data_IF_736581841179
#
_entry.id   IF_736581841179
#
_cell.length_a   1.000
_cell.length_b   1.000
_cell.length_c   1.000
_cell.angle_alpha   90.00
_cell.angle_beta   90.00
_cell.angle_gamma   90.00
#
_symmetry.space_group_name_H-M   'P 1'
#
loop_
_entity.id
_entity.type
_entity.pdbx_description
1 polymer ?
#
# COMPACT_ATOMS: atom_id res chain seq x y z
N UNK A 1 -23.27 -16.81 17.23
CA UNK A 1 -24.28 -15.80 17.59
C UNK A 1 -25.88 -16.79 17.83
N UNK A 2 -26.59 -17.79 16.75
CA UNK A 2 -27.52 -18.47 16.78
C UNK A 2 -27.45 -18.73 18.43
N UNK A 3 -26.55 -19.44 19.50
CA UNK A 3 -26.73 -20.16 20.36
C UNK A 3 -26.23 -18.81 21.33
N UNK A 4 -26.01 -17.92 21.18
CA UNK A 4 -25.62 -16.63 21.99
C UNK A 4 -26.96 -15.28 22.32
N UNK A 5 -27.67 -15.79 21.16
CA UNK A 5 -29.22 -14.78 20.88
C UNK A 5 -30.32 -15.76 21.08
N UNK A 6 -30.38 -16.97 20.90
CA UNK A 6 -31.05 -18.27 20.64
C UNK A 6 -31.04 -19.35 21.35
N UNK A 7 -32.20 -19.89 22.14
CA UNK A 7 -32.18 -21.39 22.76
C UNK A 7 -33.38 -21.66 22.15
N UNK A 8 -32.39 -23.16 21.94
CA UNK A 8 -33.81 -24.44 21.53
C UNK A 8 -34.90 -24.87 21.93
N UNK A 9 -36.50 -24.98 21.67
CA UNK A 9 -36.94 -25.46 22.18
C UNK A 9 -37.87 -26.69 21.77
N UNK A 10 -37.06 -27.56 20.42
CA UNK A 10 -37.47 -28.18 20.22
C UNK A 10 -38.08 -27.86 18.61
N UNK A 11 -38.23 -28.99 17.68
CA UNK A 11 -38.82 -28.88 16.27
C UNK A 11 -38.32 -28.12 15.60
N UNK A 12 -36.94 -27.65 15.91
CA UNK A 12 -36.59 -26.53 14.94
C UNK A 12 -37.29 -24.52 15.16
N UNK A 13 -37.36 -25.19 16.17
CA UNK A 13 -38.40 -23.48 17.46
C UNK A 13 -37.03 -23.41 18.17
N UNK A 14 -36.94 -21.72 18.00
CA UNK A 14 -35.47 -21.07 18.81
C UNK A 14 -36.32 -20.08 19.09
N UNK A 15 -36.03 -19.48 20.70
CA UNK A 15 -36.60 -18.66 21.63
C UNK A 15 -35.44 -17.75 21.65
N UNK A 16 -35.95 -16.47 21.40
CA UNK A 16 -34.66 -15.38 21.39
C UNK A 16 -34.37 -14.88 22.45
N UNK A 17 -33.27 -14.82 22.65
CA UNK A 17 -32.74 -14.35 24.18
C UNK A 17 -33.11 -12.88 24.77
N UNK A 18 -33.02 -12.06 23.76
CA UNK A 18 -33.56 -10.58 23.85
C UNK A 18 -34.62 -10.26 24.20
N UNK A 19 -35.30 -10.82 23.16
CA UNK A 19 -36.92 -10.39 23.14
C UNK A 19 -38.15 -11.73 23.59
N UNK A 20 -37.86 -12.75 23.99
CA UNK A 20 -38.27 -13.61 24.28
C UNK A 20 -39.16 -14.50 23.53
N UNK A 21 -38.97 -13.71 21.75
CA UNK A 21 -39.57 -14.69 20.59
C UNK A 21 -39.25 -16.01 20.56
N UNK A 22 -40.22 -16.54 19.80
CA UNK A 22 -40.46 -17.73 19.68
C UNK A 22 -40.36 -18.01 17.97
N UNK A 23 -39.23 -18.61 17.20
CA UNK A 23 -39.12 -18.49 15.75
C UNK A 23 -38.79 -20.17 15.37
N UNK A 24 -39.55 -20.44 14.32
CA UNK A 24 -39.16 -22.16 13.78
C UNK A 24 -38.18 -21.52 12.13
N UNK A 25 -37.09 -22.58 12.96
CA UNK A 25 -36.05 -22.78 11.52
C UNK A 25 -36.98 -22.97 10.34
N UNK A 26 -36.89 -21.96 9.11
CA UNK A 26 -36.85 -22.89 7.52
C UNK A 26 -36.32 -23.89 7.19
N UNK A 27 -36.69 -25.17 6.48
CA UNK A 27 -35.93 -25.87 5.61
C UNK A 27 -35.30 -25.37 4.53
N UNK A 28 -34.05 -25.72 4.46
CA UNK A 28 -33.67 -25.19 3.53
C UNK A 28 -32.73 -23.68 3.49
N UNK A 29 -32.55 -23.21 4.32
CA UNK A 29 -32.50 -21.73 4.88
C UNK A 29 -31.34 -21.80 5.72
N UNK A 30 -31.24 -22.44 6.48
CA UNK A 30 -29.90 -21.96 7.81
C UNK A 30 -30.54 -21.84 8.84
N UNK A 31 -29.83 -20.67 9.12
CA UNK A 31 -30.50 -19.89 10.45
C UNK A 31 -30.17 -18.65 9.70
N UNK A 32 -29.78 -18.07 8.68
CA UNK A 32 -30.43 -16.90 8.27
C UNK A 32 -31.83 -16.22 8.32
N UNK A 33 -33.11 -16.98 8.42
CA UNK A 33 -34.55 -16.54 8.85
C UNK A 33 -34.52 -16.28 10.14
N UNK A 34 -33.49 -17.33 11.06
CA UNK A 34 -33.46 -16.23 12.85
C UNK A 34 -32.70 -15.31 13.20
N UNK A 35 -31.97 -14.81 12.00
CA UNK A 35 -31.04 -13.75 11.95
C UNK A 35 -31.44 -12.39 11.35
N UNK A 36 -32.25 -12.60 10.33
CA UNK A 36 -33.10 -11.52 9.49
C UNK A 36 -33.72 -10.50 11.08
N UNK A 37 -34.37 -11.28 11.74
CA UNK A 37 -34.92 -10.02 12.90
C UNK A 37 -34.25 -10.14 14.38
N UNK A 38 -32.51 -10.39 14.14
CA UNK A 38 -32.11 -9.57 15.09
C UNK A 38 -31.60 -8.59 14.49
N UNK A 39 -31.47 -8.63 12.96
CA UNK A 39 -30.95 -6.83 12.34
C UNK A 39 -31.78 -5.93 12.15
N UNK A 40 -33.31 -6.46 12.18
CA UNK A 40 -34.27 -5.41 12.05
C UNK A 40 -34.55 -5.18 13.49
N UNK A 41 -34.92 -5.92 14.56
CA UNK A 41 -35.15 -5.40 15.85
C UNK A 41 -34.38 -4.90 16.90
N UNK A 42 -32.93 -5.65 17.07
CA UNK A 42 -31.64 -5.56 18.11
C UNK A 42 -30.63 -4.80 17.28
N UNK A 43 -30.60 -3.16 17.53
CA UNK A 43 -29.51 -2.33 16.71
C UNK A 43 -27.94 -2.72 17.33
N UNK A 44 -28.26 -2.63 18.67
CA UNK A 44 -26.34 -3.15 19.25
C UNK A 44 -26.23 -4.64 18.59
N UNK A 45 -26.95 -6.13 18.54
CA UNK A 45 -26.89 -6.84 18.63
C UNK A 45 -25.30 -7.32 17.89
N UNK A 46 -24.83 -6.85 17.19
CA UNK A 46 -23.84 -6.69 16.15
C UNK A 46 -22.50 -6.21 17.26
N UNK A 47 -22.54 -5.10 17.84
CA UNK A 47 -21.65 -4.51 18.87
C UNK A 47 -21.77 -5.49 20.18
N UNK A 48 -22.94 -6.13 20.78
CA UNK A 48 -22.82 -7.18 21.53
C UNK A 48 -22.07 -8.89 21.41
N UNK A 49 -21.90 -9.17 20.22
CA UNK A 49 -21.47 -9.98 19.36
C UNK A 49 -20.01 -9.67 19.51
N UNK A 50 -19.27 -8.29 18.83
CA UNK A 50 -18.22 -7.75 18.85
C UNK A 50 -17.46 -8.23 19.78
N UNK A 51 -17.82 -7.51 21.24
CA UNK A 51 -17.52 -7.28 22.41
C UNK A 51 -17.35 -8.66 23.00
N UNK A 52 -17.98 -10.01 22.65
CA UNK A 52 -18.02 -11.35 23.49
C UNK A 52 -16.86 -12.14 22.80
N UNK A 53 -16.63 -11.99 21.26
CA UNK A 53 -15.39 -12.50 20.12
C UNK A 53 -14.28 -12.15 20.14
N UNK A 54 -14.28 -11.00 20.98
CA UNK A 54 -12.55 -10.60 21.03
C UNK A 54 -11.38 -11.34 22.10
N UNK A 55 -12.39 -12.51 22.82
CA UNK A 55 -11.41 -13.39 23.95
C UNK A 55 -11.30 -14.90 23.18
N UNK A 56 -11.92 -15.20 22.59
CA UNK A 56 -12.21 -16.54 21.91
C UNK A 56 -12.05 -16.82 20.68
N UNK A 57 -10.92 -17.66 19.97
CA UNK A 57 -10.23 -18.01 18.44
C UNK A 57 -11.46 -19.69 17.92
N UNK A 58 -12.92 -18.25 17.87
CA UNK A 58 -13.78 -19.39 17.47
C UNK A 58 -14.26 -19.24 16.01
N UNK A 59 -14.04 -20.01 15.25
CA UNK A 59 -14.63 -19.69 13.61
C UNK A 59 -16.01 -19.52 13.56
N UNK A 60 -16.30 -18.58 12.76
CA UNK A 60 -17.61 -18.65 12.06
C UNK A 60 -18.61 -20.34 11.78
N UNK A 61 -17.63 -20.85 11.39
CA UNK A 61 -18.28 -22.05 11.17
C UNK A 61 -18.65 -23.08 12.66
N UNK A 62 -18.22 -22.24 14.07
CA UNK A 62 -18.75 -23.14 14.86
C UNK A 62 -19.99 -22.72 15.63
N UNK A 63 -20.63 -21.87 14.92
CA UNK A 63 -22.14 -20.94 15.05
C UNK A 63 -22.48 -21.42 14.11
N UNK A 64 -22.35 -21.98 12.78
CA UNK A 64 -24.04 -22.19 12.12
C UNK A 64 -23.81 -21.57 10.78
N UNK A 65 -22.58 -19.95 11.03
CA UNK A 65 -23.71 -19.05 9.92
C UNK A 65 -22.90 -19.68 8.49
N UNK A 66 -22.08 -20.22 8.27
CA UNK A 66 -21.34 -20.49 6.97
C UNK A 66 -21.35 -22.16 6.66
N UNK A 67 -22.07 -22.62 5.63
CA UNK A 67 -21.63 -24.52 5.16
C UNK A 67 -20.29 -24.13 5.48
N UNK A 68 -19.61 -25.51 5.86
CA UNK A 68 -18.54 -26.15 5.50
C UNK A 68 -18.14 -25.99 3.96
N UNK A 69 -18.77 -26.28 3.18
CA UNK A 69 -18.96 -26.32 1.49
C UNK A 69 -17.86 -24.11 1.21
N UNK A 70 -19.02 -23.42 1.88
CA UNK A 70 -18.50 -22.14 1.54
C UNK A 70 -16.97 -21.80 2.33
N UNK A 71 -17.00 -22.16 3.58
CA UNK A 71 -15.75 -21.96 4.15
C UNK A 71 -14.66 -22.56 3.55
N UNK A 72 -14.96 -23.35 2.93
CA UNK A 72 -13.41 -24.07 2.58
C UNK A 72 -13.38 -23.62 1.07
N UNK A 73 -14.46 -23.35 0.34
CA UNK A 73 -14.38 -22.47 -0.51
C UNK A 73 -13.65 -21.33 -0.43
N UNK A 74 -13.96 -20.41 0.80
CA UNK A 74 -13.37 -18.95 1.20
C UNK A 74 -11.97 -19.70 1.47
N UNK A 75 -11.53 -20.40 2.19
CA UNK A 75 -10.18 -20.72 2.65
C UNK A 75 -8.72 -20.59 1.24
N UNK A 76 -9.81 -21.60 -0.32
CA UNK A 76 -9.11 -21.47 -1.09
C UNK A 76 -8.97 -20.06 -2.19
N UNK A 77 -10.05 -19.26 -1.84
CA UNK A 77 -10.29 -17.53 -2.47
C UNK A 77 -8.95 -17.27 -1.80
N UNK A 78 -8.97 -16.93 0.12
CA UNK A 78 -8.14 -16.85 0.65
C UNK A 78 -6.47 -17.03 0.17
N UNK A 79 -6.48 -18.46 0.17
CA UNK A 79 -4.75 -18.89 -0.27
C UNK A 79 -4.65 -18.16 -1.69
N UNK A 80 -5.20 -18.24 -2.94
CA UNK A 80 -5.02 -17.70 -4.23
C UNK A 80 -4.66 -16.23 -3.95
N UNK A 81 -5.62 -15.48 -3.25
CA UNK A 81 -5.56 -14.18 -3.14
C UNK A 81 -4.55 -13.16 -2.34
N UNK A 82 -4.35 -14.02 -0.86
CA UNK A 82 -3.36 -13.05 -0.06
C UNK A 82 -2.25 -13.86 0.13
N UNK A 83 -2.00 -14.93 -0.82
CA UNK A 83 -0.88 -15.14 -1.00
C UNK A 83 -0.23 -14.83 -2.27
N UNK A 84 -0.85 -14.34 -3.32
CA UNK A 84 -1.06 -14.69 -4.68
C UNK A 84 -0.61 -15.41 -5.33
N UNK A 85 -1.17 -16.49 -5.08
CA UNK A 85 -0.88 -17.95 -5.69
C UNK A 85 -1.46 -17.61 -7.53
N UNK A 86 -1.06 -18.22 -8.91
CA UNK A 86 -2.20 -18.39 -10.02
C UNK A 86 -3.12 -19.10 -9.78
N UNK A 87 -4.51 -18.89 -10.52
CA UNK A 87 -5.37 -19.66 -9.81
C UNK A 87 -5.57 -21.23 -10.59
N UNK A 88 -4.45 -21.20 -11.22
CA UNK A 88 -4.21 -23.12 -11.83
C UNK A 88 -3.42 -23.66 -10.51
N UNK A 89 -3.16 -22.40 -9.52
CA UNK A 89 -2.67 -24.04 -8.11
C UNK A 89 -3.88 -24.91 -7.74
N UNK A 90 -5.13 -24.12 -7.88
CA UNK A 90 -6.08 -24.71 -6.95
C UNK A 90 -6.35 -25.98 -8.24
N UNK A 91 -5.87 -26.34 -9.17
CA UNK A 91 -6.15 -27.08 -10.01
C UNK A 91 -4.78 -28.04 -10.05
N UNK A 92 -3.69 -27.94 -9.66
CA UNK A 92 -3.01 -28.62 -9.17
C UNK A 92 -2.63 -29.98 -8.50
N UNK A 93 -2.08 -30.85 -8.60
CA UNK A 93 -2.44 -32.78 -8.22
C UNK A 93 -1.90 -32.04 -6.75
N UNK A 94 -0.72 -31.83 -6.54
CA UNK A 94 0.32 -31.99 -5.28
C UNK A 94 -0.87 -31.09 -4.52
N UNK A 95 -0.90 -29.81 -4.86
CA UNK A 95 -1.86 -29.17 -3.96
C UNK A 95 -2.89 -29.63 -3.37
N UNK A 96 -3.87 -30.18 -3.93
CA UNK A 96 -4.86 -30.80 -3.60
C UNK A 96 -4.51 -31.28 -2.59
N UNK A 97 -3.66 -32.34 -2.90
CA UNK A 97 -3.26 -34.00 -2.37
C UNK A 97 -2.61 -33.33 -0.87
N UNK A 98 -2.00 -32.07 -1.11
CA UNK A 98 -1.92 -31.14 0.15
C UNK A 98 -2.47 -30.69 1.42
N UNK A 99 -3.44 -30.30 0.53
CA UNK A 99 -5.05 -29.30 1.21
C UNK A 99 -5.48 -29.96 2.09
N UNK A 100 -5.92 -29.01 2.95
CA UNK A 100 -7.02 -30.26 3.52
C UNK A 100 -8.91 -29.59 3.54
N UNK A 101 -8.75 -29.21 2.51
CA UNK A 101 -10.01 -28.62 2.00
C UNK A 101 -10.22 -29.23 0.69
N UNK A 102 -11.88 -29.69 0.57
CA UNK A 102 -12.07 -30.15 -0.50
C UNK A 102 -11.83 -29.64 -2.12
N UNK A 103 -11.46 -30.28 -3.07
CA UNK A 103 -10.99 -29.64 -3.99
C UNK A 103 -11.78 -28.89 -4.65
N UNK A 104 -11.39 -27.53 -5.17
CA UNK A 104 -11.87 -26.84 -6.25
C UNK A 104 -10.90 -26.60 -7.70
N UNK A 105 -12.07 -26.09 -8.14
CA UNK A 105 -11.24 -25.25 -9.38
C UNK A 105 -11.21 -23.69 -9.74
N UNK A 106 -9.91 -23.42 -10.65
CA UNK A 106 -9.76 -22.42 -10.93
C UNK A 106 -11.09 -21.33 -11.73
N UNK A 107 -12.05 -22.27 -12.33
CA UNK A 107 -13.49 -21.60 -13.23
C UNK A 107 -14.23 -20.80 -12.06
N UNK A 108 -13.98 -21.74 -10.58
CA UNK A 108 -15.23 -21.60 -9.19
C UNK A 108 -14.51 -20.69 -8.31
N UNK A 109 -12.96 -20.83 -8.19
CA UNK A 109 -12.83 -19.81 -7.39
C UNK A 109 -12.39 -18.46 -8.25
N UNK A 110 -12.47 -18.19 -9.34
CA UNK A 110 -12.47 -16.91 -10.28
C UNK A 110 -14.11 -16.40 -10.00
N UNK A 111 -15.09 -17.46 -10.38
CA UNK A 111 -16.61 -16.66 -9.84
C UNK A 111 -16.72 -16.10 -8.63
N UNK A 112 -16.08 -17.06 -7.55
CA UNK A 112 -15.90 -16.55 -6.27
C UNK A 112 -15.12 -14.60 -6.19
N UNK A 113 -14.28 -14.71 -6.96
CA UNK A 113 -13.64 -13.59 -7.05
C UNK A 113 -14.13 -12.48 -7.32
N UNK A 114 -15.02 -12.85 -8.17
CA UNK A 114 -16.13 -12.10 -9.05
C UNK A 114 -17.14 -11.44 -8.36
N UNK A 115 -17.78 -12.44 -7.53
CA UNK A 115 -18.87 -12.02 -6.61
C UNK A 115 -18.62 -11.49 -4.99
N UNK A 116 -16.95 -11.82 -4.86
CA UNK A 116 -16.56 -10.79 -3.79
C UNK A 116 -16.49 -9.53 -4.05
N UNK A 117 -15.73 -9.38 -5.07
CA UNK A 117 -15.69 -7.64 -5.68
C UNK A 117 -16.82 -7.30 -5.79
N UNK A 118 -17.93 -7.99 -6.74
CA UNK A 118 -19.07 -7.18 -6.61
C UNK A 118 -19.37 -6.86 -5.33
N UNK A 119 -19.49 -7.76 -4.65
CA UNK A 119 -20.09 -7.46 -2.53
C UNK A 119 -19.24 -5.79 -2.04
N UNK A 120 -17.95 -6.50 -2.15
CA UNK A 120 -16.98 -5.28 -1.79
C UNK A 120 -17.59 -3.75 -2.47
N UNK A 121 -17.30 -3.94 -3.79
CA UNK A 121 -17.93 -2.57 -4.32
C UNK A 121 -18.88 -2.14 -3.92
N UNK A 122 -20.15 -2.77 -3.18
CA UNK A 122 -21.24 -2.00 -2.84
C UNK A 122 -20.68 -1.19 -1.42
N UNK A 123 -19.88 -2.65 -0.47
CA UNK A 123 -19.51 -1.90 0.60
C UNK A 123 -18.51 -0.78 0.00
N UNK A 124 -17.72 -0.34 0.02
CA UNK A 124 -16.80 0.79 -0.67
C UNK A 124 -17.76 1.74 -1.03
N UNK A 125 -18.50 1.36 -1.73
CA UNK A 125 -19.81 2.73 -2.25
C UNK A 125 -20.40 3.34 -1.32
N UNK A 126 -20.78 2.23 -0.22
CA UNK A 126 -22.02 3.04 1.28
C UNK A 126 -20.73 3.61 2.14
N UNK A 127 -19.38 2.87 2.58
CA UNK A 127 -18.03 3.66 3.20
C UNK A 127 -17.55 4.79 2.94
N UNK A 128 -17.60 4.99 1.44
CA UNK A 128 -16.92 5.76 0.72
C UNK A 128 -17.81 7.27 1.20
N UNK A 129 -18.97 6.51 1.22
CA UNK A 129 -19.81 8.52 1.40
C UNK A 129 -20.28 9.47 0.51
N UNK A 130 -20.67 10.54 0.49
CA UNK A 130 -20.65 11.22 -0.62
C UNK A 130 -19.80 11.79 -0.83
N UNK A 131 -18.65 12.48 0.04
CA UNK A 131 -17.50 13.04 -0.33
C UNK A 131 -16.20 12.63 0.74
N UNK A 132 -15.13 12.93 -0.58
CA UNK A 132 -13.66 11.63 -0.26
C UNK A 132 -12.51 12.35 -0.80
N UNK A 133 -11.52 11.88 -0.27
CA UNK A 133 -9.87 12.30 -1.20
C UNK A 133 -9.77 10.93 -2.42
N UNK A 134 -9.03 11.85 -3.03
CA UNK A 134 -8.66 10.86 -4.09
C UNK A 134 -7.04 10.47 -3.74
N UNK A 135 -6.04 9.51 -3.65
CA UNK A 135 -4.63 9.14 -3.75
C UNK A 135 -4.25 8.55 -5.18
N UNK A 136 -3.44 9.02 -5.83
CA UNK A 136 -3.12 8.61 -7.27
C UNK A 136 -2.02 8.19 -7.70
N UNK A 137 -1.08 7.23 -8.25
CA UNK A 137 0.22 7.08 -8.26
C UNK A 137 -0.02 6.29 -9.99
N UNK A 138 1.24 6.30 -10.14
CA UNK A 138 1.51 5.42 -11.67
C UNK A 138 2.48 4.41 -11.37
N UNK A 139 2.51 3.36 -12.19
CA UNK A 139 3.70 2.47 -11.81
C UNK A 139 3.54 1.61 -13.40
N UNK A 140 5.18 1.71 -14.10
CA UNK A 140 5.42 0.74 -15.65
C UNK A 140 5.87 -0.51 -15.22
N UNK A 141 5.08 -1.10 -16.07
CA UNK A 141 6.25 -2.74 -16.10
C UNK A 141 6.61 -3.22 -17.29
N UNK A 142 6.88 -3.67 -17.74
CA UNK A 142 7.41 -3.74 -19.43
C UNK A 142 6.85 -3.14 -20.59
N UNK A 143 5.54 -2.81 -21.22
CA UNK A 143 5.41 -2.22 -22.03
C UNK A 143 3.81 -1.55 -21.42
N UNK A 144 3.28 -1.73 -20.23
CA UNK A 144 2.02 -1.75 -19.44
C UNK A 144 2.42 -0.46 -18.51
N UNK A 145 1.66 0.39 -18.80
CA UNK A 145 1.40 1.40 -17.59
C UNK A 145 -0.12 1.62 -16.69
N UNK A 146 0.41 1.24 -15.25
CA UNK A 146 -1.33 1.35 -14.73
C UNK A 146 -0.96 2.59 -13.96
N UNK A 147 -1.94 2.85 -13.37
CA UNK A 147 -2.74 3.76 -12.49
C UNK A 147 -3.50 3.25 -11.28
N UNK A 148 -3.06 3.08 -10.13
CA UNK A 148 -3.49 2.91 -8.86
C UNK A 148 -4.50 4.28 -8.34
N UNK A 149 -5.85 3.93 -8.30
CA UNK A 149 -6.71 4.91 -7.63
C UNK A 149 -7.17 4.28 -6.17
N UNK A 150 -6.63 5.03 -5.57
CA UNK A 150 -7.18 4.68 -3.76
C UNK A 150 -8.32 6.02 -3.34
N UNK A 151 -9.58 5.71 -2.96
CA UNK A 151 -10.13 6.48 -2.14
C UNK A 151 -9.97 6.94 -1.05
N UNK A 152 -10.32 8.17 0.03
CA UNK A 152 -9.69 8.38 1.15
C UNK A 152 -10.68 8.89 1.69
N UNK A 153 -11.38 8.55 3.11
CA UNK A 153 -12.54 8.38 3.95
C UNK A 153 -12.53 7.87 4.93
N UNK A 154 -13.66 8.67 5.94
CA UNK A 154 -13.30 7.98 7.70
C UNK A 154 -14.42 6.97 7.83
N UNK A 155 -14.19 6.07 8.25
CA UNK A 155 -15.17 5.08 9.06
C UNK A 155 -14.80 4.97 10.29
N UNK A 156 -15.84 4.92 11.50
CA UNK A 156 -15.59 5.01 12.59
C UNK A 156 -14.75 6.00 13.84
N UNK A 157 -14.61 7.28 12.68
CA UNK A 157 -13.24 8.08 13.07
C UNK A 157 -12.31 8.20 12.49
N UNK A 158 -11.53 6.43 11.95
CA UNK A 158 -10.81 6.40 11.50
C UNK A 158 -10.32 6.53 10.14
N UNK A 159 -9.37 7.00 9.54
CA UNK A 159 -9.18 7.16 8.04
C UNK A 159 -9.21 5.78 7.24
N UNK A 160 -9.73 5.13 6.65
CA UNK A 160 -9.13 4.38 5.43
C UNK A 160 -9.02 5.05 4.15
N UNK A 161 -8.87 3.55 3.93
CA UNK A 161 -7.23 3.89 2.35
C UNK A 161 -8.11 2.79 1.93
N UNK A 162 -8.77 2.82 0.38
CA UNK A 162 -9.07 1.60 -0.41
C UNK A 162 -8.91 1.85 -1.71
N UNK A 163 -8.39 0.60 -2.14
CA UNK A 163 -8.20 0.58 -3.63
C UNK A 163 -9.31 0.59 -4.68
N UNK A 164 -9.60 1.53 -5.21
CA UNK A 164 -10.89 1.57 -6.02
C UNK A 164 -10.51 1.06 -7.25
N UNK A 165 -9.32 0.96 -8.01
CA UNK A 165 -8.65 0.60 -9.61
C UNK A 165 -7.43 0.54 -9.12
N UNK A 166 -7.00 -0.35 -9.72
CA UNK A 166 -5.81 -0.40 -10.43
C UNK A 166 -5.57 -0.97 -11.68
N UNK A 167 -5.55 -0.03 -12.70
CA UNK A 167 -5.61 -0.49 -14.51
C UNK A 167 -5.03 0.89 -15.21
N UNK A 168 -4.77 0.49 -16.24
CA UNK A 168 -4.17 1.23 -17.39
C UNK A 168 -4.96 2.29 -17.73
N UNK A 169 -4.89 3.50 -18.22
CA UNK A 169 -5.55 4.13 -18.93
C UNK A 169 -6.00 4.03 -19.94
N UNK A 170 -7.23 4.58 -20.39
CA UNK A 170 -8.02 4.16 -21.87
C UNK A 170 -6.79 5.12 -22.69
N UNK A 171 -6.30 4.75 -24.19
CA UNK A 171 -5.83 5.36 -24.67
C UNK A 171 -4.12 5.62 -25.24
N UNK A 172 -3.52 5.44 -25.67
CA UNK A 172 -1.86 5.49 -25.84
C UNK A 172 -1.77 6.66 -25.39
N UNK A 173 -1.99 7.32 -24.48
CA UNK A 173 -1.45 8.93 -23.52
C UNK A 173 -1.58 8.23 -22.05
N UNK A 174 -0.32 9.22 -21.69
CA UNK A 174 -0.14 9.50 -20.56
C UNK A 174 -0.50 10.41 -19.86
N UNK A 175 -1.08 11.37 -19.99
CA UNK A 175 -1.33 12.33 -20.02
C UNK A 175 -2.56 12.65 -19.04
N UNK A 176 -2.47 13.94 -18.85
CA UNK A 176 -3.80 14.26 -17.33
C UNK A 176 -5.34 13.81 -17.87
N UNK A 177 -5.63 14.26 -19.26
CA UNK A 177 -6.67 13.94 -19.46
C UNK A 177 -7.11 12.40 -19.99
N UNK A 178 -6.52 11.60 -20.27
CA UNK A 178 -6.37 9.92 -19.97
C UNK A 178 -6.67 9.51 -18.54
N UNK A 179 -5.78 10.20 -17.38
CA UNK A 179 -6.19 9.87 -16.08
C UNK A 179 -7.52 10.81 -15.45
N UNK A 180 -7.80 11.44 -15.83
CA UNK A 180 -8.82 12.38 -15.35
C UNK A 180 -10.52 11.21 -16.20
N UNK A 181 -10.40 10.80 -17.00
CA UNK A 181 -11.35 9.81 -18.14
C UNK A 181 -11.28 8.40 -17.20
N UNK A 182 -10.34 7.79 -17.02
CA UNK A 182 -10.15 6.60 -16.02
C UNK A 182 -10.59 6.84 -14.92
N UNK A 183 -10.50 7.96 -14.57
CA UNK A 183 -11.04 8.74 -12.96
C UNK A 183 -12.29 8.89 -12.95
N UNK A 184 -13.03 8.89 -14.04
CA UNK A 184 -14.73 9.36 -13.91
C UNK A 184 -15.13 7.86 -14.41
N UNK A 185 -14.75 7.19 -14.94
CA UNK A 185 -15.44 5.87 -15.31
C UNK A 185 -14.97 4.55 -13.69
N UNK A 186 -14.25 4.91 -13.09
CA UNK A 186 -13.78 4.42 -11.80
C UNK A 186 -15.07 4.81 -10.98
N UNK A 187 -15.33 5.86 -11.04
CA UNK A 187 -16.06 6.62 -10.09
C UNK A 187 -17.60 6.37 -10.34
N UNK A 188 -18.17 6.34 -11.74
CA UNK A 188 -19.19 5.85 -12.53
C UNK A 188 -19.39 4.26 -11.59
N UNK A 189 -18.53 3.53 -11.37
CA UNK A 189 -18.67 2.08 -10.98
C UNK A 189 -19.00 1.78 -9.57
N UNK A 190 -18.61 2.89 -8.40
CA UNK A 190 -19.45 3.69 -7.39
C UNK A 190 -20.73 4.82 -7.14
N UNK A 191 -21.45 4.69 -8.34
CA UNK A 191 -22.45 5.77 -8.35
C UNK A 191 -22.05 7.30 -7.71
N UNK A 192 -20.50 7.34 -8.00
CA UNK A 192 -19.80 8.62 -7.96
C UNK A 192 -19.80 9.52 -9.27
N UNK A 193 -19.69 11.03 -9.13
CA UNK A 193 -18.39 11.28 -9.63
C UNK A 193 -17.64 12.85 -9.44
N UNK A 194 -16.80 13.02 -10.27
CA UNK A 194 -16.08 13.61 -10.20
C UNK A 194 -15.98 15.07 -9.47
N UNK A 195 -17.22 15.68 -9.19
CA UNK A 195 -17.60 16.82 -8.46
C UNK A 195 -17.36 16.48 -7.05
N UNK A 196 -17.37 15.24 -6.36
CA UNK A 196 -17.20 14.81 -4.82
C UNK A 196 -15.96 14.96 -4.63
N UNK A 197 -14.97 14.74 -5.18
CA UNK A 197 -13.54 14.75 -4.87
C UNK A 197 -13.23 16.36 -4.12
N UNK A 198 -12.70 16.09 -3.08
CA UNK A 198 -12.37 17.33 -2.05
C UNK A 198 -10.87 17.53 -2.45
N UNK A 199 -9.85 16.58 -2.78
CA UNK A 199 -8.48 16.76 -2.80
C UNK A 199 -7.85 15.50 -3.39
N UNK A 200 -6.63 15.72 -4.25
CA UNK A 200 -6.24 14.90 -4.67
C UNK A 200 -4.81 14.29 -4.21
N UNK A 201 -4.02 13.35 -3.76
CA UNK A 201 -3.09 12.63 -3.21
C UNK A 201 -2.34 12.27 -4.59
N UNK A 202 -0.71 12.85 -4.57
CA UNK A 202 -0.14 12.66 -5.98
C UNK A 202 1.39 13.17 -6.02
N UNK A 203 1.96 12.55 -6.71
CA UNK A 203 3.58 13.21 -6.81
C UNK A 203 3.32 14.46 -7.02
N UNK A 204 4.27 15.20 -6.89
CA UNK A 204 4.49 16.72 -7.49
C UNK A 204 5.04 16.26 -8.86
N UNK A 205 4.62 15.67 -9.69
CA UNK A 205 4.62 16.13 -11.41
C UNK A 205 3.92 16.85 -11.82
N UNK A 206 4.22 17.18 -12.93
CA UNK A 206 3.44 18.35 -13.81
C UNK A 206 1.83 18.11 -14.38
N UNK A 207 2.25 16.69 -14.44
CA UNK A 207 0.67 15.96 -15.07
C UNK A 207 -0.22 15.77 -13.70
N UNK A 208 0.26 15.60 -12.50
CA UNK A 208 -0.95 15.42 -11.62
C UNK A 208 -1.20 17.09 -10.93
N UNK A 209 -0.44 18.26 -11.30
CA UNK A 209 -0.70 19.38 -11.30
C UNK A 209 -1.69 19.43 -12.30
N UNK A 210 -1.52 19.14 -13.60
CA UNK A 210 -2.36 19.40 -14.47
C UNK A 210 -3.69 18.95 -14.12
N UNK A 211 -3.91 17.81 -13.51
CA UNK A 211 -5.07 17.05 -13.10
C UNK A 211 -5.97 17.73 -12.07
N UNK A 212 -5.02 18.79 -11.09
CA UNK A 212 -5.77 18.73 -9.95
C UNK A 212 -5.99 20.37 -10.70
N UNK A 213 -5.32 20.72 -11.09
CA UNK A 213 -6.14 22.56 -11.83
C UNK A 213 -7.35 21.66 -12.44
N UNK A 214 -7.20 20.98 -13.47
CA UNK A 214 -8.68 20.77 -14.01
C UNK A 214 -9.75 20.30 -13.56
N UNK A 215 -9.78 19.36 -12.35
CA UNK A 215 -10.62 19.19 -11.50
C UNK A 215 -11.20 20.17 -10.42
N UNK A 216 -10.08 21.65 -10.59
CA UNK A 216 -10.44 22.50 -9.64
C UNK A 216 -10.09 21.80 -8.15
N UNK A 217 -9.54 20.81 -7.76
CA UNK A 217 -9.22 20.54 -6.39
C UNK A 217 -8.20 21.12 -5.84
N UNK A 218 -7.67 20.97 -4.46
CA UNK A 218 -6.35 21.09 -4.00
C UNK A 218 -5.84 19.57 -4.25
N UNK A 219 -4.03 19.84 -4.65
CA UNK A 219 -3.93 19.15 -4.59
C UNK A 219 -2.21 18.59 -3.42
N UNK A 220 -2.84 17.56 -3.05
CA UNK A 220 -1.60 17.32 -1.60
C UNK A 220 -0.37 16.32 -2.20
N UNK A 221 0.58 16.94 -2.50
CA UNK A 221 2.15 16.80 -3.13
C UNK A 221 3.04 16.16 -2.30
N UNK A 222 3.20 14.71 -2.79
CA UNK A 222 3.99 13.86 -1.52
C UNK A 222 5.82 14.55 -1.45
N UNK A 223 5.22 14.53 0.13
CA UNK A 223 6.29 15.26 0.70
C UNK A 223 7.77 14.61 0.58
N UNK A 224 8.06 13.08 0.59
CA UNK A 224 8.82 12.38 0.63
C UNK A 224 9.65 12.62 -0.98
N UNK A 225 8.57 13.07 -1.99
CA UNK A 225 8.85 13.47 -2.85
C UNK A 225 9.92 15.14 -3.43
N UNK A 226 9.38 15.62 -2.29
CA UNK A 226 9.88 16.89 -2.60
C UNK A 226 11.13 16.95 -1.39
N UNK A 227 10.90 16.02 -0.59
CA UNK A 227 12.53 15.69 -0.36
C UNK A 227 13.70 15.19 -1.14
N UNK A 228 13.44 14.39 -1.55
CA UNK A 228 14.13 13.33 -2.63
C UNK A 228 14.65 14.55 -3.04
N UNK A 229 14.05 15.72 -3.67
CA UNK A 229 14.29 16.71 -4.50
C UNK A 229 15.61 17.68 -3.82
N UNK A 230 14.96 17.62 -2.28
CA UNK A 230 15.70 18.77 -1.81
C UNK A 230 17.41 18.17 -1.38
N UNK A 231 17.01 16.61 -1.08
CA UNK A 231 18.39 15.72 -1.20
C UNK A 231 19.62 15.73 -2.42
N UNK A 232 18.65 15.40 -3.42
CA UNK A 232 19.52 15.57 -4.60
C UNK A 232 19.95 16.96 -5.20
N UNK A 233 19.59 18.42 -4.61
CA UNK A 233 19.91 19.23 -4.75
C UNK A 233 21.44 19.87 -4.02
N UNK A 234 20.83 19.10 -2.29
CA UNK A 234 22.61 19.10 -1.49
C UNK A 234 23.45 18.00 -1.71
N UNK A 235 22.94 17.04 -2.51
CA UNK A 235 24.13 16.12 -2.68
C UNK A 235 25.04 16.92 -4.40
N UNK A 236 24.64 17.37 -5.04
CA UNK A 236 25.35 17.93 -6.14
C UNK A 236 26.42 18.72 -5.65
N UNK A 237 27.25 19.06 -4.35
CA UNK A 237 28.34 19.52 -4.17
C UNK A 237 29.15 18.47 -3.58
N UNK A 238 28.99 17.48 -3.44
CA UNK A 238 29.23 16.31 -2.58
C UNK A 238 29.49 14.69 -4.30
N UNK A 239 28.90 15.41 -5.45
CA UNK A 239 29.24 14.35 -6.31
C UNK A 239 30.18 13.43 -7.09
N UNK A 240 31.22 14.88 -6.75
CA UNK A 240 32.69 14.31 -7.05
C UNK A 240 33.02 13.27 -6.62
N UNK A 241 33.44 13.13 -5.25
CA UNK A 241 33.52 12.44 -3.93
C UNK A 241 32.37 11.10 -4.39
N UNK A 242 31.20 11.15 -4.33
CA UNK A 242 30.34 10.18 -4.94
C UNK A 242 30.11 9.42 -5.93
N UNK A 243 30.86 10.00 -7.00
CA UNK A 243 31.58 9.59 -8.24
C UNK A 243 32.65 8.32 -7.97
N UNK A 244 33.85 9.05 -7.48
CA UNK A 244 34.81 8.42 -7.09
C UNK A 244 34.85 6.78 -6.20
N UNK A 245 33.53 7.21 -5.12
CA UNK A 245 33.09 5.82 -4.27
C UNK A 245 32.10 5.39 -5.52
N UNK A 246 31.49 5.48 -6.08
CA UNK A 246 30.61 4.83 -7.09
C UNK A 246 31.78 3.38 -8.03
N UNK A 247 32.85 4.76 -9.07
CA UNK A 247 33.47 4.03 -9.19
C UNK A 247 35.04 2.21 -8.90
N UNK A 248 35.09 3.15 -7.72
CA UNK A 248 35.57 2.02 -6.79
C UNK A 248 34.07 0.58 -6.77
N UNK A 249 33.27 1.17 -6.40
CA UNK A 249 32.32 -0.07 -5.88
C UNK A 249 31.85 -0.84 -7.62
N UNK A 250 32.21 -0.26 -8.12
CA UNK A 250 31.91 -0.87 -9.69
C UNK A 250 32.90 -1.54 -10.18
N UNK A 251 34.11 -1.68 -9.30
CA UNK A 251 35.47 -2.26 -9.64
C UNK A 251 35.46 -2.97 -9.16
N UNK A 252 34.89 -2.90 -7.46
CA UNK A 252 35.01 -3.95 -6.34
C UNK A 252 33.94 -4.89 -6.58
N UNK A 253 33.09 -4.89 -7.25
CA UNK A 253 31.50 -5.72 -7.67
C UNK A 253 32.30 -6.87 -9.28
N UNK A 254 32.93 -6.26 -9.57
CA UNK A 254 34.30 -7.34 -10.69
C UNK A 254 34.05 -8.75 -10.38
N UNK A 255 34.23 -9.58 -10.76
CA UNK A 255 34.39 -11.21 -10.28
C UNK A 255 35.81 -11.18 -9.98
N UNK A 256 36.80 -11.06 -10.09
CA UNK A 256 38.01 -11.28 -9.39
C UNK A 256 38.09 -10.24 -8.46
N UNK A 257 37.78 -8.61 -8.45
CA UNK A 257 38.64 -8.32 -6.89
C UNK A 257 37.37 -8.24 -6.20
N UNK A 258 36.41 -8.59 -6.41
CA UNK A 258 35.43 -8.83 -5.20
C UNK A 258 35.42 -10.21 -4.94
N UNK A 259 36.26 -11.24 -5.70
CA UNK A 259 36.65 -12.64 -5.13
C UNK A 259 37.71 -12.25 -4.31
N UNK A 260 38.58 -11.54 -4.47
CA UNK A 260 39.80 -11.02 -3.46
C UNK A 260 39.15 -10.60 -2.27
N UNK A 261 38.23 -9.49 -2.09
CA UNK A 261 37.62 -8.58 -1.63
C UNK A 261 36.66 -9.08 -0.58
N UNK A 262 36.15 -10.52 -0.92
CA UNK A 262 35.18 -11.48 -0.20
C UNK A 262 36.44 -12.23 0.75
N UNK A 263 37.60 -12.36 0.60
CA UNK A 263 38.58 -13.44 1.08
C UNK A 263 39.03 -12.17 2.78
N UNK A 264 38.82 -11.16 2.37
CA UNK A 264 39.28 -10.11 3.48
C UNK A 264 38.00 -10.06 4.34
N UNK A 265 36.67 -9.81 3.82
CA UNK A 265 35.52 -9.28 4.64
C UNK A 265 34.09 -10.24 3.95
N UNK A 266 33.61 -10.64 4.87
CA UNK A 266 32.42 -10.77 4.48
C UNK A 266 31.47 -9.64 3.57
N UNK A 267 31.33 -8.51 4.20
CA UNK A 267 30.97 -7.68 3.32
C UNK A 267 31.07 -7.29 1.43
N UNK A 268 29.72 -7.09 1.19
CA UNK A 268 29.70 -6.76 -0.32
C UNK A 268 29.76 -5.37 -0.92
N UNK A 269 30.35 -4.98 -1.80
CA UNK A 269 30.03 -3.49 -2.31
C UNK A 269 28.67 -3.33 -2.96
N UNK A 270 28.37 -2.19 -2.54
CA UNK A 270 26.94 -1.59 -2.83
C UNK A 270 27.29 -0.75 -4.11
N UNK A 271 26.34 -0.97 -5.22
CA UNK A 271 26.00 -0.12 -6.26
C UNK A 271 25.05 0.68 -6.26
N UNK A 272 25.85 2.28 -6.27
CA UNK A 272 24.86 3.42 -6.17
C UNK A 272 23.44 3.16 -7.17
N UNK A 273 21.99 3.36 -6.99
CA UNK A 273 21.02 3.11 -7.56
C UNK A 273 20.26 4.83 -8.08
N UNK A 274 20.36 5.42 -9.15
CA UNK A 274 20.40 6.48 -9.17
C UNK A 274 18.80 7.29 -8.68
N UNK A 275 17.78 6.63 -8.94
CA UNK A 275 16.26 6.45 -8.76
C UNK A 275 16.02 7.19 -7.37
N UNK A 276 16.23 6.82 -5.90
CA UNK A 276 16.02 7.38 -4.82
C UNK A 276 17.18 7.48 -4.10
N UNK A 277 17.25 8.98 -3.27
CA UNK A 277 18.94 9.56 -2.74
C UNK A 277 19.22 8.41 -1.90
N UNK A 278 18.25 7.53 -0.78
CA UNK A 278 18.71 6.62 -0.11
C UNK A 278 19.54 5.50 -0.34
N UNK A 279 19.57 5.24 -1.91
CA UNK A 279 19.99 4.46 -2.63
C UNK A 279 22.05 5.23 -2.56
N UNK A 280 22.13 6.65 -2.52
CA UNK A 280 23.25 6.89 -2.39
C UNK A 280 23.73 6.92 -0.75
N UNK A 281 22.88 6.93 0.20
CA UNK A 281 23.33 6.57 1.38
C UNK A 281 23.89 5.22 1.67
N UNK A 282 23.34 4.40 1.26
CA UNK A 282 23.96 2.74 1.42
C UNK A 282 25.61 2.65 0.45
N UNK A 283 25.89 2.63 -0.69
CA UNK A 283 27.28 3.03 -1.09
C UNK A 283 28.41 3.50 -0.12
N UNK A 284 27.95 4.77 0.13
CA UNK A 284 28.88 5.59 1.23
C UNK A 284 29.40 4.79 2.45
N UNK A 285 27.86 4.51 2.69
CA UNK A 285 27.68 3.13 4.16
C UNK A 285 28.89 2.47 4.48
N UNK A 286 28.40 1.22 2.89
CA UNK A 286 29.29 0.48 2.17
C UNK A 286 30.54 0.55 2.28
N UNK A 287 31.18 1.75 1.69
CA UNK A 287 32.31 1.74 1.48
C UNK A 287 33.15 2.72 2.68
N UNK A 288 32.61 3.12 3.62
CA UNK A 288 32.89 3.29 5.22
C UNK A 288 33.58 1.95 5.83
N UNK A 289 32.80 0.92 5.37
CA UNK A 289 32.88 -0.32 5.83
C UNK A 289 34.38 -0.81 5.81
N UNK A 290 33.97 -1.14 4.04
CA UNK A 290 34.78 -2.10 3.49
C UNK A 290 36.71 -1.37 2.95
N UNK A 291 36.32 -0.39 3.50
CA UNK A 291 37.37 0.67 2.84
C UNK A 291 39.22 0.23 3.65
N UNK A 292 39.42 -0.41 4.25
CA UNK A 292 40.55 -1.03 5.02
C UNK A 292 40.77 -2.45 4.13
N UNK A 293 40.17 -2.95 3.80
CA UNK A 293 40.07 -4.11 3.25
C UNK A 293 40.46 -4.02 1.62
N UNK A 294 39.49 -2.74 1.19
CA UNK A 294 39.55 -2.53 -0.18
C UNK A 294 41.07 -1.90 -0.56
N UNK A 295 42.11 -0.91 0.16
CA UNK A 295 43.14 -0.75 0.00
C UNK A 295 44.42 -2.22 0.22
N UNK A 296 43.87 -3.41 0.30
CA UNK A 296 44.22 -4.59 0.06
C UNK A 296 44.62 -5.40 -1.30
N UNK A 297 43.32 -4.62 -1.95
CA UNK A 297 43.07 -5.26 -3.29
C UNK A 297 43.77 -4.74 -4.22
N UNK A 298 45.03 -5.25 -4.98
CA UNK A 298 45.73 -4.64 -5.92
C UNK A 298 45.53 -3.92 -6.66
N UNK A 299 44.16 -4.19 -7.52
CA UNK A 299 43.96 -3.69 -8.83
C UNK A 299 42.52 -2.20 -9.00
N UNK A 300 42.53 -2.36 -7.64
CA UNK A 300 41.69 -1.02 -7.28
C UNK A 300 42.02 -0.04 -5.72
N UNK A 301 43.47 -0.47 -5.61
CA UNK A 301 43.98 0.39 -4.30
C UNK A 301 43.92 1.55 -4.88
N UNK A 302 44.42 2.10 -5.94
CA UNK A 302 44.80 3.30 -6.25
C UNK A 302 43.47 4.29 -6.96
N UNK A 303 42.01 3.58 -6.65
CA UNK A 303 40.64 3.84 -7.00
C UNK A 303 40.38 4.22 -5.49
N UNK A 304 41.05 4.26 -4.06
CA UNK A 304 40.39 3.96 -2.86
C UNK A 304 40.59 5.63 -2.70
N UNK A 305 39.31 6.36 -2.09
CA UNK A 305 39.59 7.53 -1.79
C UNK A 305 40.73 8.11 -0.96
N UNK A 306 41.25 9.10 -1.46
CA UNK A 306 42.02 9.60 -0.22
C UNK A 306 42.06 9.91 1.41
N UNK A 307 42.81 9.85 1.97
CA UNK A 307 42.60 10.40 3.43
C UNK A 307 42.08 11.41 3.34
N UNK A 308 42.50 12.52 2.42
CA UNK A 308 41.45 13.72 2.45
C UNK A 308 40.13 13.60 2.26
N UNK A 309 39.61 12.81 1.32
CA UNK A 309 38.14 13.10 0.48
C UNK A 309 37.79 11.56 0.92
N UNK A 310 38.52 10.71 1.78
CA UNK A 310 37.99 9.61 3.31
C UNK A 310 37.06 10.62 4.25
N UNK A 311 37.65 11.67 4.82
CA UNK A 311 37.54 12.42 5.63
C UNK A 311 36.11 13.38 5.34
N UNK A 312 36.00 13.70 3.88
CA UNK A 312 34.95 14.43 3.17
C UNK A 312 33.51 13.23 3.56
N UNK A 313 33.78 12.03 3.12
CA UNK A 313 32.86 11.33 3.01
C UNK A 313 32.26 10.96 4.41
N UNK A 314 32.99 10.81 5.14
CA UNK A 314 32.72 10.47 6.97
C UNK A 314 31.85 11.84 7.18
N UNK A 315 32.22 12.96 6.96
CA UNK A 315 31.18 13.78 7.11
C UNK A 315 30.23 14.16 6.59
N UNK A 316 29.86 13.48 5.58
CA UNK A 316 28.90 13.84 4.48
C UNK A 316 27.94 12.10 5.11
N UNK A 317 28.42 11.15 5.37
CA UNK A 317 27.86 10.42 6.01
C UNK A 317 26.95 10.57 6.96
N UNK A 318 27.86 11.64 8.01
CA UNK A 318 26.84 12.05 8.88
C UNK A 318 25.40 12.82 8.86
N UNK A 319 25.67 13.75 7.64
CA UNK A 319 24.32 14.35 7.22
C UNK A 319 23.56 13.33 6.42
N UNK A 320 23.63 12.51 5.63
CA UNK A 320 23.04 11.37 5.05
C UNK A 320 22.33 10.53 6.24
N UNK A 321 23.11 10.02 7.18
CA UNK A 321 22.08 9.66 8.40
C UNK A 321 21.18 10.56 8.97
N UNK A 322 21.12 11.55 9.14
CA UNK A 322 20.22 12.51 9.56
C UNK A 322 19.09 13.10 8.28
N UNK A 323 19.11 12.95 6.90
CA UNK A 323 18.73 12.79 6.79
C UNK A 323 17.42 11.70 6.03
N UNK A 324 18.13 10.18 6.35
CA UNK A 324 17.81 9.29 6.17
C UNK A 324 16.66 8.83 7.64
N UNK A 325 17.21 9.43 8.67
CA UNK A 325 15.73 9.54 9.72
C UNK A 325 14.96 10.30 9.35
N UNK A 326 15.31 11.46 8.53
CA UNK A 326 13.53 12.50 8.22
C UNK A 326 13.16 11.71 7.14
N UNK A 327 13.37 11.35 6.74
CA UNK A 327 12.78 9.98 5.46
C UNK A 327 12.09 9.34 5.94
N UNK A 328 12.82 8.37 6.97
CA UNK A 328 11.82 7.32 7.68
C UNK A 328 10.67 8.13 8.43
N UNK A 329 10.95 8.89 8.83
CA UNK A 329 9.76 9.70 9.63
C UNK A 329 8.62 10.31 8.73
N UNK A 330 8.89 10.65 7.41
CA UNK A 330 7.94 10.62 6.69
C UNK A 330 7.27 9.79 5.85
N UNK A 331 7.73 8.67 6.03
CA UNK A 331 7.20 7.25 5.74
C UNK A 331 6.61 6.48 6.49
N UNK A 332 6.79 6.64 7.61
CA UNK A 332 5.57 6.22 8.32
C UNK A 332 4.27 6.71 8.77
N UNK A 333 3.26 5.59 9.14
CA UNK A 333 2.58 5.18 8.74
C UNK A 333 1.60 6.59 9.69
N UNK A 334 1.92 6.87 10.82
CA UNK A 334 1.61 7.97 11.55
C UNK A 334 1.75 9.15 11.31
N UNK A 335 2.53 9.58 10.11
CA UNK A 335 3.10 10.78 9.61
C UNK A 335 1.62 11.29 9.22
N UNK A 336 0.91 12.51 9.45
CA UNK A 336 -0.28 13.36 8.65
C UNK A 336 0.36 14.40 8.01
N UNK A 337 -0.65 15.12 7.15
CA UNK A 337 -0.35 16.68 6.80
C UNK A 337 -0.39 17.56 8.03
N UNK A 338 -0.75 17.12 8.81
CA UNK A 338 -0.72 17.99 10.20
C UNK A 338 0.33 18.63 10.47
N UNK A 339 1.19 17.46 10.68
CA UNK A 339 2.83 17.46 11.40
C UNK A 339 3.88 18.02 10.35
N UNK A 340 3.23 18.13 9.28
CA UNK A 340 4.52 18.85 7.87
C UNK A 340 4.06 19.92 7.44
N UNK A 341 2.73 20.40 7.51
CA UNK A 341 2.72 21.64 6.83
C UNK A 341 2.22 22.73 8.59
N UNK A 342 1.78 22.10 9.55
CA UNK A 342 1.71 22.93 10.98
C UNK A 342 3.26 22.99 11.70
N UNK A 343 4.06 23.81 10.97
CA UNK A 343 4.71 24.38 11.68
C UNK A 343 4.53 25.54 12.77
N UNK A 344 4.21 24.88 13.79
CA UNK A 344 4.41 25.88 15.56
C UNK A 344 6.00 26.26 15.54
N UNK A 345 6.49 27.24 14.83
CA UNK A 345 7.41 27.95 15.24
C UNK A 345 7.41 27.73 17.07
N UNK A 346 7.76 26.70 17.69
CA UNK A 346 8.42 26.98 18.86
C UNK A 346 10.03 27.22 18.64
N UNK A 347 10.36 28.25 19.12
CA UNK A 347 11.84 28.88 19.37
C UNK A 347 12.19 27.59 20.19
N UNK A 348 12.92 26.62 18.98
CA UNK A 348 14.14 25.77 19.06
C UNK A 348 15.16 25.96 18.03
N UNK A 349 15.93 26.01 18.42
CA UNK A 349 17.21 26.45 17.48
C UNK A 349 16.69 26.06 15.86
N UNK A 350 17.04 26.30 14.72
CA UNK A 350 16.49 26.43 13.64
C UNK A 350 16.93 24.67 13.27
N UNK A 351 15.92 23.84 12.91
CA UNK A 351 16.55 22.82 12.41
C UNK A 351 17.44 22.64 11.32
N UNK A 352 18.65 21.42 11.50
CA UNK A 352 19.25 21.75 9.90
C UNK A 352 18.71 21.54 8.56
N UNK A 353 17.10 21.25 8.61
CA UNK A 353 16.58 20.47 7.42
C UNK A 353 15.93 22.22 7.21
N UNK A 354 15.39 22.89 8.02
CA UNK A 354 14.60 24.67 7.82
C UNK A 354 16.35 25.64 7.55
N UNK A 355 17.31 25.18 8.22
CA UNK A 355 18.26 26.18 7.36
C UNK A 355 18.68 25.45 5.74
N UNK A 356 18.33 24.62 4.95
CA UNK A 356 18.70 24.12 3.92
C UNK A 356 17.71 24.29 3.19
N UNK A 357 15.87 24.36 3.88
CA UNK A 357 15.16 24.88 3.08
C UNK A 357 15.34 26.51 2.56
N UNK A 358 16.09 27.39 3.61
CA UNK A 358 16.04 28.95 3.59
C UNK A 358 17.25 29.34 2.60
N UNK A 359 18.63 28.05 2.59
CA UNK A 359 19.96 28.97 2.05
C UNK A 359 19.50 28.25 0.09
N UNK A 360 18.41 27.79 0.07
CA UNK A 360 18.05 27.17 -1.62
C UNK A 360 17.22 28.17 -2.45
N UNK A 361 16.61 28.69 -1.60
CA UNK A 361 15.34 29.59 -2.15
C UNK A 361 15.30 31.21 -2.73
N UNK A 362 15.23 31.59 -3.96
CA UNK A 362 14.73 32.92 -3.87
C UNK A 362 13.54 33.35 -3.24
N UNK A 363 13.17 34.81 -3.00
CA UNK A 363 12.40 35.29 -2.01
C UNK A 363 11.17 34.52 -2.57
N UNK A 364 10.23 33.74 -1.84
CA UNK A 364 8.94 33.21 -1.91
C UNK A 364 7.83 34.27 -2.00
N UNK A 365 7.34 34.24 -3.08
CA UNK A 365 6.05 35.03 -3.01
C UNK A 365 5.42 33.93 -2.09
N UNK A 366 4.78 34.88 -1.23
CA UNK A 366 3.66 34.86 -0.59
C UNK A 366 2.80 33.90 -0.66
N UNK A 367 2.33 32.47 -0.99
CA UNK A 367 1.36 31.99 -1.70
C UNK A 367 0.41 31.77 -0.20
N UNK A 368 -0.76 32.00 -0.94
CA UNK A 368 -1.68 32.19 0.36
C UNK A 368 -1.66 30.16 0.62
N UNK A 369 -2.01 30.33 1.87
CA UNK A 369 -1.99 28.88 2.63
C UNK A 369 -3.33 28.24 1.82
N UNK A 370 -2.88 27.43 1.52
CA UNK A 370 -4.01 26.82 0.40
C UNK A 370 -4.79 25.66 2.23
N UNK A 371 -6.48 25.95 1.92
CA UNK A 371 -7.13 25.61 2.91
C UNK A 371 -7.69 24.18 2.46
N UNK A 372 -7.53 23.10 3.43
CA UNK A 372 -7.27 21.79 2.62
C UNK A 372 -8.89 21.61 3.33
N UNK A 373 -9.77 20.42 2.75
CA UNK A 373 -10.60 19.94 3.39
C UNK A 373 -10.36 19.54 5.15
N UNK A 374 -11.44 19.11 6.23
CA UNK A 374 -10.98 18.35 7.46
C UNK A 374 -10.12 17.34 7.50
N UNK A 375 -10.71 16.72 6.47
CA UNK A 375 -10.44 15.04 5.61
C UNK A 375 -8.94 14.96 4.94
N UNK A 376 -8.47 15.93 4.83
CA UNK A 376 -7.22 15.77 4.08
C UNK A 376 -6.37 15.88 5.21
N UNK A 377 -6.64 16.37 6.96
CA UNK A 377 -5.64 16.49 7.67
C UNK A 377 -4.71 15.54 8.37
N UNK A 378 -5.75 14.36 8.89
CA UNK A 378 -5.40 13.02 8.95
C UNK A 378 -4.62 12.20 7.52
N UNK A 379 -5.01 12.81 6.53
CA UNK A 379 -4.04 12.12 5.43
C UNK A 379 -2.28 12.16 5.29
N UNK A 380 -1.84 10.87 5.26
CA UNK A 380 -0.38 11.18 5.37
C UNK A 380 -0.02 11.89 3.93
N UNK A 381 1.12 12.60 3.83
CA UNK A 381 1.46 13.22 2.85
C UNK A 381 2.69 12.77 2.02
N UNK A 382 2.31 11.57 2.06
CA UNK A 382 3.42 10.22 0.83
C UNK A 382 2.31 9.48 -0.17
N UNK A 383 2.98 9.21 -1.17
CA UNK A 383 2.40 7.78 -1.64
C UNK A 383 2.93 6.38 -1.25
N UNK A 384 3.03 6.16 0.09
CA UNK A 384 3.89 5.14 0.46
C UNK A 384 2.84 3.83 0.56
N UNK A 385 1.60 3.80 0.33
CA UNK A 385 0.56 3.12 0.18
C UNK A 385 0.32 2.50 -1.11
N UNK A 386 0.63 3.62 -2.39
CA UNK A 386 1.08 2.85 -3.72
C UNK A 386 2.05 2.62 -3.79
N UNK A 387 2.77 2.76 -3.67
CA UNK A 387 4.70 2.22 -3.47
C UNK A 387 4.55 0.73 -3.16
N UNK A 388 4.39 0.78 -1.47
CA UNK A 388 3.87 -0.94 -1.31
C UNK A 388 3.21 -1.42 -2.27
N UNK A 389 1.74 -1.08 -2.48
CA UNK A 389 1.22 -1.55 -3.40
C UNK A 389 1.79 -2.18 -4.90
N UNK A 390 2.52 -1.03 -5.60
CA UNK A 390 3.29 -1.49 -6.60
C UNK A 390 4.66 -2.38 -6.27
N UNK A 391 4.92 -2.55 -5.30
CA UNK A 391 5.84 -3.69 -4.71
C UNK A 391 5.42 -4.92 -4.77
N UNK A 392 3.94 -4.89 -4.36
CA UNK A 392 3.24 -6.37 -4.53
C UNK A 392 3.40 -6.70 -5.60
N UNK A 393 3.03 -6.04 -6.61
CA UNK A 393 2.26 -5.92 -7.51
C UNK A 393 3.34 -6.35 -8.81
N UNK A 394 4.94 -5.94 -8.32
CA UNK A 394 5.90 -6.54 -8.95
C UNK A 394 6.39 -8.20 -8.65
N UNK A 395 6.25 -8.28 -7.17
CA UNK A 395 6.07 -9.68 -6.73
C UNK A 395 5.43 -10.77 -7.36
N UNK A 396 4.33 -10.28 -7.77
CA UNK A 396 2.77 -10.87 -8.18
C UNK A 396 3.33 -11.37 -9.93
N UNK A 397 3.65 -9.98 -10.51
CA UNK A 397 3.86 -10.32 -11.88
C UNK A 397 5.36 -10.77 -12.28
N UNK A 398 5.34 -11.77 -11.79
CA UNK A 398 6.93 -13.12 -12.20
C UNK A 398 6.58 -13.37 -13.84
N UNK A 399 7.86 -13.57 -14.64
CA UNK A 399 8.02 -14.15 -15.70
C UNK A 399 6.71 -15.87 -15.87
N UNK A 400 6.58 -16.40 -15.20
CA UNK A 400 5.76 -17.36 -14.97
C UNK A 400 4.12 -16.93 -15.18
N UNK A 401 4.17 -15.71 -14.55
CA UNK A 401 2.53 -15.13 -14.55
C UNK A 401 2.32 -14.19 -15.66
N UNK A 402 3.51 -14.17 -16.72
CA UNK A 402 3.53 -12.59 -17.21
C UNK A 402 2.38 -12.99 -18.34
N UNK A 403 1.68 -14.17 -18.83
CA UNK A 403 0.33 -14.68 -19.83
C UNK A 403 -0.78 -14.49 -18.66
N UNK A 404 -0.67 -14.21 -17.63
CA UNK A 404 -2.25 -13.78 -16.50
C UNK A 404 -2.99 -12.45 -17.41
N UNK A 405 -4.08 -12.67 -17.65
CA UNK A 405 -4.95 -11.62 -18.40
C UNK A 405 -5.21 -10.78 -17.55
N UNK A 406 -4.60 -9.37 -18.04
CA UNK A 406 -4.70 -8.03 -17.07
C UNK A 406 -5.87 -8.31 -16.19
N UNK A 407 -7.52 -8.32 -16.70
CA UNK A 407 -8.44 -8.57 -15.61
C UNK A 407 -7.91 -9.57 -14.40
N UNK A 408 -7.39 -10.76 -14.85
CA UNK A 408 -7.56 -11.03 -13.47
C UNK A 408 -6.38 -10.32 -12.13
N UNK A 409 -5.32 -10.40 -13.13
CA UNK A 409 -3.93 -9.47 -12.13
C UNK A 409 -5.01 -8.32 -11.39
N UNK A 410 -6.09 -7.37 -12.42
CA UNK A 410 -6.42 -6.58 -11.51
C UNK A 410 -7.34 -6.45 -10.62
N UNK A 411 -8.48 -7.84 -10.49
CA UNK A 411 -9.53 -8.70 -9.42
C UNK A 411 -8.52 -8.75 -8.68
N UNK A 412 -7.39 -9.84 -8.80
CA UNK A 412 -6.46 -10.25 -7.94
C UNK A 412 -5.60 -8.88 -6.97
N UNK A 413 -5.40 -7.97 -7.28
CA UNK A 413 -4.79 -7.04 -6.81
C UNK A 413 -5.62 -6.31 -6.06
N UNK A 414 -7.49 -6.00 -6.53
CA UNK A 414 -7.91 -5.30 -6.18
C UNK A 414 -8.20 -5.89 -4.81
N UNK A 415 -8.65 -7.23 -4.52
CA UNK A 415 -9.32 -8.09 -3.69
C UNK A 415 -8.17 -8.27 -2.29
N UNK A 416 -7.10 -8.04 -2.98
CA UNK A 416 -5.70 -8.33 -2.23
C UNK A 416 -5.45 -7.15 -1.25
N UNK A 417 -5.43 -5.92 -2.12
CA UNK A 417 -5.31 -4.56 -1.65
C UNK A 417 -6.49 -4.14 -0.18
N UNK A 418 -7.60 -4.64 -0.90
CA UNK A 418 -8.97 -5.06 0.56
C UNK A 418 -8.77 -5.91 1.44
N UNK A 419 -8.08 -6.69 1.70
CA UNK A 419 -8.38 -7.74 2.58
C UNK A 419 -8.99 -7.51 3.82
N UNK A 420 -8.89 -6.27 4.04
CA UNK A 420 -9.65 -6.41 5.47
C UNK A 420 -10.94 -5.96 5.54
N UNK A 421 -11.89 -6.09 4.50
CA UNK A 421 -12.77 -6.20 3.49
C UNK A 421 -13.98 -6.73 3.26
N UNK A 422 -13.33 -8.09 3.25
CA UNK A 422 -13.72 -9.42 2.88
C UNK A 422 -13.24 -10.23 3.81
N UNK A 423 -14.56 -10.90 3.74
CA UNK A 423 -14.61 -12.39 4.51
C UNK A 423 -14.95 -13.40 4.23
N UNK A 424 -15.46 -14.55 4.99
CA UNK A 424 -16.28 -15.66 4.52
C UNK A 424 -17.84 -15.37 4.41
N UNK A 425 -18.52 -14.22 4.75
CA UNK A 425 -20.13 -13.55 4.70
C UNK A 425 -19.81 -13.08 3.15
N UNK A 426 -18.90 -12.74 2.69
CA UNK A 426 -18.90 -12.25 1.38
C UNK A 426 -19.05 -13.22 0.27
N UNK A 427 -18.54 -14.73 0.56
CA UNK A 427 -19.53 -15.34 -0.59
C UNK A 427 -20.58 -15.83 -0.17
N UNK A 428 -20.98 -16.01 0.71
CA UNK A 428 -22.76 -15.75 1.72
C UNK A 428 -23.37 -15.31 0.79
#
# INVERSE_FOLDING_TARGET
MCALFFEPQGEGVHRCKICGADRKQLPGTGYSNLLSPLSSRHEDFRAQYNAQNRDTDRLLQDFGFVSEAIYQRYQWLWWVVVRGMPLSEVDDELTRAMSKWQPTNSKAVKADMITVATKLGAVITEEMGIVFGVMCDGWTHGIMHFVAIYGQYVVGGQLRRTLLVMSPPDERSRDGDAHIALLRNVLAVYNKTIDVILFLVADNCSTNHSIANKLGIPLVGCASHRFNLAVKKFLTEHEDLLHQVNNLMLQLHQQKNGAELFMLTPLRPKKRNVTRWSSTYNPVQGYGAIRPQSRLVEAVEDLVPSTGDHKKLVGLLKHLEKLDSVCKRLQCETTTMSETFRGKRKERQDSYAAQIIQQGGAKRRQVERAVYSPLATPVPPTLNTCERFFTECKMILTPQRSCMLLAHFEMLMFLRANNDMWDVTSLA
#
